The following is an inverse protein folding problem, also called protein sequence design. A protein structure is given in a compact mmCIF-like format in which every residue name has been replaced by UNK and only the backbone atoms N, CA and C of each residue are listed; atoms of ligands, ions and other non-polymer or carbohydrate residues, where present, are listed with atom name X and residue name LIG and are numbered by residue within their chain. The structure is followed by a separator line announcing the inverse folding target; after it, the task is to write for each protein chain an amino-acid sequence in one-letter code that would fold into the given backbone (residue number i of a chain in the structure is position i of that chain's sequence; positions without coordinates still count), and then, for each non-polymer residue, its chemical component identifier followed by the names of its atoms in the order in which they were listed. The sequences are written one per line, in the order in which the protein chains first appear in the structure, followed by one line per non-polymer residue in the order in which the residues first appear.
data_IF_466377426589
#
_entry.id   IF_466377426589
#
_cell.length_a   1.000
_cell.length_b   1.000
_cell.length_c   1.000
_cell.angle_alpha   90.00
_cell.angle_beta   90.00
_cell.angle_gamma   90.00
#
_symmetry.space_group_name_H-M   'P 1'
#
loop_
_entity.id
_entity.type
_entity.pdbx_description
1 polymer ?
#
# COMPACT_ATOMS: atom_id res chain seq x y z
N UNK A 1 20.18 11.00 -2.83
CA UNK A 1 18.99 11.24 -4.34
C UNK A 1 17.98 10.08 -3.89
N UNK A 2 16.89 10.57 -3.54
CA UNK A 2 15.79 9.17 -3.46
C UNK A 2 15.09 8.43 -4.50
N UNK A 3 15.56 7.71 -4.90
CA UNK A 3 14.84 6.58 -6.09
C UNK A 3 13.68 5.92 -6.07
N UNK A 4 13.05 7.01 -6.51
CA UNK A 4 11.40 6.45 -6.72
C UNK A 4 10.78 5.83 -7.91
N UNK A 5 10.21 4.80 -7.63
CA UNK A 5 9.27 3.92 -8.53
C UNK A 5 8.11 3.68 -8.48
N UNK A 6 7.58 3.99 -9.87
CA UNK A 6 5.97 4.22 -9.88
C UNK A 6 5.25 3.21 -10.56
N UNK A 7 4.33 3.02 -9.73
CA UNK A 7 3.06 1.54 -9.93
C UNK A 7 1.88 2.38 -10.37
N UNK A 8 1.47 3.10 -11.25
CA UNK A 8 -0.48 3.50 -11.40
C UNK A 8 -0.75 2.79 -12.53
N UNK A 9 -1.66 2.38 -13.08
CA UNK A 9 -2.60 2.06 -14.52
C UNK A 9 -2.66 3.16 -14.98
N UNK A 10 -2.82 4.60 -14.79
CA UNK A 10 -3.16 6.03 -15.36
C UNK A 10 -1.88 6.36 -15.76
N UNK A 11 -1.70 6.52 -17.34
CA UNK A 11 -0.33 6.52 -17.73
C UNK A 11 -0.04 8.60 -17.62
N UNK A 12 -1.15 9.39 -17.93
CA UNK A 12 -1.14 10.29 -17.91
C UNK A 12 -0.54 11.29 -15.92
N UNK A 13 -1.24 10.27 -14.96
CA UNK A 13 -0.70 10.32 -13.70
C UNK A 13 0.55 10.18 -13.91
N UNK A 14 0.81 9.16 -14.21
CA UNK A 14 2.46 8.56 -14.13
C UNK A 14 3.38 9.70 -14.35
N UNK A 15 2.94 10.11 -15.49
CA UNK A 15 3.90 11.36 -16.10
C UNK A 15 4.12 12.54 -15.52
N UNK A 16 2.57 12.94 -14.85
CA UNK A 16 2.40 14.43 -14.21
C UNK A 16 3.52 14.14 -12.58
N UNK A 17 3.45 12.90 -12.24
CA UNK A 17 3.85 12.51 -10.75
C UNK A 17 5.41 13.09 -11.19
N UNK A 18 5.98 11.86 -12.21
CA UNK A 18 7.15 11.91 -12.63
C UNK A 18 7.79 13.56 -12.61
N UNK A 19 7.13 14.35 -13.54
CA UNK A 19 7.68 15.97 -13.60
C UNK A 19 7.39 16.73 -12.26
N UNK A 20 6.39 16.36 -11.47
CA UNK A 20 6.73 16.55 -10.04
C UNK A 20 7.65 16.25 -9.42
N UNK A 21 8.36 15.00 -9.33
CA UNK A 21 9.16 14.35 -8.00
C UNK A 21 10.66 14.63 -8.84
N UNK A 22 10.59 14.79 -10.41
CA UNK A 22 12.13 15.17 -11.19
C UNK A 22 12.86 16.43 -11.00
N UNK A 23 11.48 17.52 -10.47
CA UNK A 23 11.56 18.98 -10.05
C UNK A 23 12.40 19.38 -9.05
N UNK A 24 12.10 18.36 -8.02
CA UNK A 24 13.38 18.16 -6.87
C UNK A 24 14.72 17.98 -6.84
N UNK A 25 15.38 18.40 -6.67
CA UNK A 25 16.94 18.00 -6.69
C UNK A 25 17.68 16.91 -6.23
N UNK A 26 16.93 16.51 -5.16
CA UNK A 26 17.38 15.15 -4.09
C UNK A 26 16.31 14.23 -4.46
N UNK A 27 15.29 14.30 -5.55
CA UNK A 27 14.45 12.60 -6.18
C UNK A 27 14.95 12.49 -7.46
N UNK A 28 14.27 11.30 -8.17
CA UNK A 28 14.86 10.43 -9.27
C UNK A 28 13.70 10.01 -9.32
N UNK A 29 12.98 9.64 -10.62
CA UNK A 29 11.86 8.21 -11.00
C UNK A 29 12.76 7.43 -11.95
N UNK A 30 13.36 5.91 -11.00
CA UNK A 30 14.29 5.16 -11.98
C UNK A 30 13.42 4.00 -12.68
N UNK A 31 12.09 4.25 -12.73
CA UNK A 31 11.25 3.80 -13.55
C UNK A 31 9.42 4.20 -13.34
N UNK A 32 8.91 3.44 -14.29
CA UNK A 32 7.79 3.11 -14.02
C UNK A 32 6.81 2.48 -14.75
N UNK A 33 6.01 1.78 -14.42
CA UNK A 33 4.66 0.73 -14.85
C UNK A 33 3.25 0.47 -14.68
N UNK A 34 2.66 0.48 -15.48
CA UNK A 34 1.46 0.42 -15.44
C UNK A 34 0.38 -0.83 -14.59
N UNK A 35 1.14 -1.95 -14.53
CA UNK A 35 0.61 -3.01 -14.00
C UNK A 35 2.02 -3.86 -12.99
N UNK A 36 1.40 -4.74 -11.92
CA UNK A 36 2.33 -5.74 -11.16
C UNK A 36 3.47 -6.53 -11.68
N UNK A 37 2.50 -6.77 -13.07
CA UNK A 37 3.64 -8.22 -13.82
C UNK A 37 4.95 -7.84 -13.80
N UNK A 38 5.33 -6.42 -14.27
CA UNK A 38 6.58 -6.06 -14.45
C UNK A 38 7.13 -5.53 -13.04
N UNK A 39 6.57 -5.42 -11.82
CA UNK A 39 6.84 -5.02 -10.18
C UNK A 39 8.15 -5.50 -10.08
N UNK A 40 8.20 -6.83 -9.61
CA UNK A 40 9.11 -7.35 -9.46
C UNK A 40 10.93 -7.29 -10.14
N UNK A 41 10.34 -7.40 -11.45
CA UNK A 41 11.25 -7.09 -12.55
C UNK A 41 12.33 -5.75 -12.19
N UNK A 42 11.42 -4.76 -12.22
CA UNK A 42 11.69 -2.86 -12.00
C UNK A 42 12.22 -3.39 -10.70
N UNK A 43 11.89 -3.85 -9.41
CA UNK A 43 12.51 -3.53 -8.51
C UNK A 43 13.72 -4.31 -8.19
N UNK A 44 14.23 -5.52 -9.03
CA UNK A 44 15.80 -5.74 -9.01
C UNK A 44 16.54 -5.04 -9.84
N UNK A 45 16.06 -4.88 -11.04
CA UNK A 45 16.34 -3.85 -12.00
C UNK A 45 17.09 -2.59 -11.24
N UNK A 46 15.77 -1.72 -10.87
CA UNK A 46 16.28 -0.30 -10.70
C UNK A 46 16.79 0.28 -8.50
N UNK A 47 16.37 -1.13 -7.92
CA UNK A 47 17.08 -0.84 -6.74
C UNK A 47 16.27 0.48 -6.02
N UNK A 48 14.73 0.81 -5.87
CA UNK A 48 14.11 1.79 -5.68
C UNK A 48 14.51 2.17 -4.20
N UNK A 49 14.48 3.21 -3.38
CA UNK A 49 14.44 3.56 -2.37
C UNK A 49 12.59 3.65 -1.69
N UNK A 50 12.13 4.38 -2.54
CA UNK A 50 10.87 4.42 -2.43
C UNK A 50 9.98 4.21 -3.80
N UNK A 51 8.66 3.22 -3.59
CA UNK A 51 8.20 2.79 -4.18
C UNK A 51 6.46 3.74 -4.20
N UNK A 52 6.05 4.39 -4.90
CA UNK A 52 5.24 4.82 -5.12
C UNK A 52 4.10 3.90 -5.98
N UNK A 53 2.67 3.37 -4.84
CA UNK A 53 1.72 2.39 -5.83
C UNK A 53 0.85 2.55 -5.46
N UNK A 54 0.00 2.76 -6.37
CA UNK A 54 -1.58 2.88 -6.66
C UNK A 54 -2.26 2.08 -6.28
N UNK A 55 -3.12 2.26 -5.49
CA UNK A 55 -4.21 1.04 -5.04
C UNK A 55 -6.05 1.55 -5.08
N UNK A 56 -6.20 0.74 -5.92
CA UNK A 56 -8.15 1.09 -6.55
C UNK A 56 -8.76 -0.30 -6.30
N UNK A 57 -10.05 -0.07 -5.86
CA UNK A 57 -10.65 -1.37 -6.20
C UNK A 57 -10.80 -2.20 -7.06
N UNK A 58 -11.01 -3.48 -6.43
CA UNK A 58 -10.68 -4.64 -5.29
C UNK A 58 -8.98 -4.43 -4.48
N UNK A 59 -8.48 -3.62 -4.79
CA UNK A 59 -7.63 -3.37 -3.60
C UNK A 59 -6.57 -4.44 -3.36
N UNK A 60 -7.25 -5.69 -3.23
CA UNK A 60 -6.59 -7.03 -2.93
C UNK A 60 -5.04 -6.79 -3.35
N UNK A 61 -5.24 -6.77 -5.10
CA UNK A 61 -4.10 -7.34 -5.69
C UNK A 61 -2.64 -6.44 -5.39
N UNK A 62 -3.00 -5.35 -5.16
CA UNK A 62 -2.12 -3.89 -4.99
C UNK A 62 -1.44 -4.29 -3.50
N UNK A 63 -2.53 -4.62 -2.28
CA UNK A 63 -2.06 -4.65 -1.16
C UNK A 63 -1.38 -5.93 -1.41
N UNK A 64 -1.53 -7.35 -1.46
CA UNK A 64 -0.52 -8.15 -1.87
C UNK A 64 0.89 -7.52 -2.37
N UNK A 65 0.88 -7.24 -3.33
CA UNK A 65 2.14 -6.51 -4.17
C UNK A 65 2.61 -5.82 -3.24
N UNK A 66 2.23 -5.05 -2.65
CA UNK A 66 2.48 -4.01 -1.36
C UNK A 66 3.49 -4.95 -0.46
N UNK A 67 2.57 -6.15 0.24
CA UNK A 67 3.60 -6.73 1.22
C UNK A 67 4.47 -7.45 0.10
N UNK A 68 4.27 -8.29 -0.73
CA UNK A 68 5.51 -8.85 -1.42
C UNK A 68 6.79 -7.75 -1.69
N UNK A 69 6.70 -6.42 -2.02
CA UNK A 69 7.56 -5.54 -1.74
C UNK A 69 8.40 -5.14 -0.53
N UNK A 70 7.59 -5.83 0.36
CA UNK A 70 7.79 -5.70 2.03
C UNK A 70 8.48 -6.80 2.50
N UNK A 71 8.78 -7.61 1.68
CA UNK A 71 9.28 -9.47 1.93
C UNK A 71 10.88 -9.10 0.95
N UNK A 72 11.21 -8.14 0.60
CA UNK A 72 12.59 -7.69 -0.18
C UNK A 72 13.81 -7.47 0.78
N UNK A 73 14.51 -7.56 0.69
CA UNK A 73 15.76 -7.63 1.34
C UNK A 73 17.02 -6.63 0.30
N UNK A 74 17.31 -5.85 0.90
CA UNK A 74 16.58 -5.07 1.68
C UNK A 74 15.38 -4.28 0.91
N UNK A 75 14.12 -3.54 1.64
CA UNK A 75 12.70 -3.15 1.47
C UNK A 75 12.80 -2.02 1.30
N UNK A 76 12.25 -1.54 0.20
CA UNK A 76 12.42 -0.05 -0.21
C UNK A 76 10.92 0.34 0.41
N UNK A 77 10.51 1.47 1.20
CA UNK A 77 9.66 2.35 1.32
C UNK A 77 8.52 2.13 0.45
N UNK A 78 7.30 1.84 0.92
CA UNK A 78 5.85 1.89 -0.10
C UNK A 78 4.89 3.08 0.46
N UNK A 79 4.62 3.93 -0.15
CA UNK A 79 3.66 4.71 -0.17
C UNK A 79 2.57 4.79 -1.28
N UNK A 80 1.59 3.94 -0.40
CA UNK A 80 0.08 4.11 -1.03
C UNK A 80 -0.27 5.41 -1.49
N UNK A 81 -0.53 5.74 -2.85
CA UNK A 81 -1.05 6.77 -3.51
C UNK A 81 -2.55 6.48 -4.36
N UNK A 82 -3.29 6.53 -3.72
CA UNK A 82 -4.85 6.46 -4.02
C UNK A 82 -5.85 7.56 -3.99
N UNK A 83 -6.81 7.45 -4.90
CA UNK A 83 -7.95 8.24 -4.79
C UNK A 83 -8.59 7.46 -3.74
N UNK A 84 -8.90 6.58 -3.34
CA UNK A 84 -9.37 6.07 -2.47
C UNK A 84 -8.78 5.80 -1.06
N UNK A 85 -8.20 6.97 -0.37
CA UNK A 85 -7.89 6.95 0.90
C UNK A 85 -8.75 6.98 2.19
N UNK A 86 -9.59 6.17 2.58
CA UNK A 86 -10.75 5.73 3.49
C UNK A 86 -10.44 5.25 4.81
N UNK A 87 -10.86 5.07 5.42
CA UNK A 87 -10.33 4.25 6.31
C UNK A 87 -10.17 3.12 6.53
N UNK A 88 -10.77 1.83 5.46
CA UNK A 88 -10.60 0.76 5.65
C UNK A 88 -9.43 0.83 4.47
N UNK A 89 -9.20 1.63 3.62
CA UNK A 89 -7.77 1.49 2.75
C UNK A 89 -6.58 1.76 4.18
N UNK A 90 -6.63 2.52 5.08
CA UNK A 90 -5.87 2.93 5.83
C UNK A 90 -5.05 1.50 6.66
N UNK A 91 -6.64 0.49 7.31
CA UNK A 91 -6.40 -0.40 7.88
C UNK A 91 -5.48 -1.63 7.15
N UNK A 92 -5.96 -1.86 6.00
CA UNK A 92 -5.57 -2.56 5.01
C UNK A 92 -4.26 -2.25 4.48
N UNK A 93 -3.55 -0.87 4.46
CA UNK A 93 -2.28 -0.69 4.31
C UNK A 93 -1.29 -0.37 5.00
N UNK A 94 -1.90 -0.50 6.56
CA UNK A 94 -1.10 -0.56 7.86
C UNK A 94 -0.82 -2.46 8.12
N UNK A 95 -1.96 -3.56 7.45
CA UNK A 95 -1.89 -4.57 7.08
C UNK A 95 -0.60 -5.23 6.03
N UNK A 96 -0.75 -4.57 5.61
CA UNK A 96 0.34 -4.77 4.05
C UNK A 96 1.65 -4.16 4.30
N UNK A 97 1.66 -3.84 5.41
CA UNK A 97 3.08 -2.61 5.64
C UNK A 97 3.32 -1.57 4.99
N UNK A 98 2.53 -1.00 4.08
CA UNK A 98 3.24 0.09 4.09
C UNK A 98 3.19 1.18 4.77
N UNK A 99 4.53 2.19 4.39
CA UNK A 99 4.96 3.21 4.95
C UNK A 99 4.01 4.44 5.33
N UNK A 100 3.50 4.27 4.23
CA UNK A 100 2.31 5.71 4.19
C UNK A 100 1.02 5.62 3.36
N UNK A 101 0.22 6.38 3.56
CA UNK A 101 -0.71 6.25 2.22
C UNK A 101 -1.25 7.89 1.76
N UNK A 102 -1.22 8.31 1.16
CA UNK A 102 -1.40 10.09 0.33
C UNK A 102 -2.90 9.63 -0.50
N UNK A 103 -3.65 10.68 -0.24
CA UNK A 103 -4.70 10.91 -1.74
C UNK A 103 -4.11 11.26 -2.81
N UNK A 104 -4.54 11.00 -3.98
CA UNK A 104 -4.10 11.69 -4.98
C UNK A 104 -5.19 13.03 -5.16
N UNK A 105 -5.80 13.46 -4.47
CA UNK A 105 -6.19 15.01 -4.22
C UNK A 105 -5.26 15.81 -4.07
N UNK A 106 -4.43 15.21 -3.06
CA UNK A 106 -3.45 16.18 -2.58
C UNK A 106 -2.24 16.65 -3.36
N UNK A 107 -1.91 18.33 -2.51
CA UNK A 107 -1.02 18.25 -3.58
C UNK A 107 0.10 18.27 -3.97
N UNK A 108 0.85 18.64 -4.96
CA UNK A 108 2.05 18.50 -5.08
C UNK A 108 3.42 18.34 -4.15
N UNK A 109 2.80 19.66 -3.89
CA UNK A 109 4.04 19.45 -2.17
C UNK A 109 3.28 17.96 -1.72
N UNK A 110 2.43 17.86 -1.18
CA UNK A 110 2.34 16.77 -0.15
C UNK A 110 3.27 15.77 -0.36
N UNK A 111 3.16 15.14 -2.04
CA UNK A 111 3.41 14.11 -2.30
C UNK A 111 4.74 14.08 -2.28
N UNK A 112 5.38 15.47 -2.56
CA UNK A 112 7.07 15.17 -2.10
C UNK A 112 7.15 14.93 -0.86
N UNK A 113 6.77 15.83 0.19
CA UNK A 113 7.02 15.94 1.21
C UNK A 113 6.58 14.36 1.56
N UNK A 114 5.85 14.08 1.26
CA UNK A 114 4.99 12.31 1.59
C UNK A 114 6.73 11.49 1.17
N UNK A 115 7.48 11.25 0.00
CA UNK A 115 8.21 11.08 -0.44
C UNK A 115 9.23 11.16 0.55
N UNK A 116 9.41 12.33 0.62
CA UNK A 116 10.86 12.49 1.70
C UNK A 116 10.53 12.27 3.16
N UNK A 117 9.29 11.99 3.56
CA UNK A 117 9.02 11.05 4.71
C UNK A 117 9.20 10.07 4.85
N UNK A 118 8.60 9.17 3.91
CA UNK A 118 8.70 7.82 4.25
C UNK A 118 10.11 7.49 3.72
N UNK A 119 10.46 8.37 2.88
CA UNK A 119 12.30 7.87 3.03
C UNK A 119 12.99 7.79 4.22
N UNK A 120 12.95 9.05 4.90
CA UNK A 120 13.38 8.93 6.39
C UNK A 120 13.13 7.70 7.24
N UNK A 121 11.75 7.35 7.09
CA UNK A 121 11.62 6.51 7.49
C UNK A 121 10.76 6.49 9.05
N UNK A 122 10.00 8.05 8.37
CA UNK A 122 8.41 8.41 9.24
C UNK A 122 7.55 7.78 8.71
N UNK A 123 6.56 7.18 9.30
CA UNK A 123 5.47 6.34 9.40
C UNK A 123 4.37 7.53 8.58
N UNK A 124 3.72 7.51 7.74
CA UNK A 124 2.81 8.36 7.17
C UNK A 124 1.36 7.43 7.09
N UNK A 125 1.15 7.06 7.76
CA UNK A 125 -0.22 6.31 8.49
C UNK A 125 -1.26 7.08 9.30
N UNK A 126 -2.27 7.85 9.58
CA UNK A 126 -3.15 8.07 10.21
C UNK A 126 -2.81 6.94 11.42
N UNK A 127 -3.14 7.07 12.64
CA UNK A 127 -3.63 6.20 13.84
C UNK A 127 -4.91 5.60 13.17
N UNK A 128 -5.27 4.60 13.99
CA UNK A 128 -6.44 4.04 13.51
C UNK A 128 -7.71 4.02 14.66
N UNK A 129 -8.65 4.31 14.90
CA UNK A 129 -9.59 4.34 15.60
C UNK A 129 -10.26 2.98 16.22
N UNK A 130 -10.54 3.00 17.52
CA UNK A 130 -11.13 1.43 17.91
C UNK A 130 -12.12 0.76 16.75
N UNK A 131 -13.06 2.18 16.62
CA UNK A 131 -14.36 1.85 15.65
C UNK A 131 -13.99 0.82 14.33
N UNK A 132 -12.94 1.50 13.61
CA UNK A 132 -12.21 0.92 12.65
C UNK A 132 -11.67 -0.74 12.69
N UNK A 133 -11.37 -0.94 13.68
CA UNK A 133 -10.57 -2.03 14.68
C UNK A 133 -12.14 -3.35 14.32
N UNK A 134 -13.16 -2.38 15.09
CA UNK A 134 -14.51 -3.49 15.44
C UNK A 134 -15.03 -3.58 13.70
N UNK A 135 -14.69 -3.13 13.36
CA UNK A 135 -15.61 -3.33 11.57
C UNK A 135 -14.85 -4.53 10.75
N UNK A 136 -13.71 -4.06 10.92
CA UNK A 136 -12.40 -4.86 10.37
C UNK A 136 -12.44 -5.65 10.91
N UNK A 137 -13.21 -6.84 11.96
CA UNK A 137 -12.91 -7.62 12.95
C UNK A 137 -13.80 -8.79 12.44
N UNK A 138 -14.96 -7.68 11.99
CA UNK A 138 -16.83 -8.80 12.10
C UNK A 138 -16.35 -9.76 11.03
N UNK A 139 -15.50 -9.83 10.38
CA UNK A 139 -15.70 -11.11 9.22
C UNK A 139 -14.52 -11.93 9.12
N UNK A 140 -13.45 -11.77 10.31
CA UNK A 140 -12.69 -12.97 11.00
C UNK A 140 -12.66 -13.33 12.05
N UNK A 141 -11.90 -14.26 11.41
CA UNK A 141 -11.89 -15.63 12.71
C UNK A 141 -11.18 -14.88 13.94
N UNK A 142 -10.95 -15.69 14.93
CA UNK A 142 -10.21 -15.44 15.97
C UNK A 142 -8.74 -15.61 16.09
N UNK A 143 -7.96 -16.16 15.28
CA UNK A 143 -6.48 -16.35 14.94
C UNK A 143 -6.28 -15.18 14.13
N UNK A 144 -7.58 -15.10 12.94
CA UNK A 144 -7.35 -13.76 12.25
C UNK A 144 -7.18 -12.64 12.75
N UNK A 145 -8.12 -12.26 13.61
CA UNK A 145 -8.22 -10.98 14.59
C UNK A 145 -6.88 -10.52 15.56
N UNK A 146 -6.87 -12.36 15.96
CA UNK A 146 -5.27 -12.08 16.74
C UNK A 146 -4.24 -11.15 16.06
N UNK A 147 -3.80 -11.80 14.68
CA UNK A 147 -2.89 -11.78 13.67
C UNK A 147 -3.33 -9.95 13.33
N UNK A 148 -4.04 -9.93 12.94
CA UNK A 148 -4.56 -8.03 12.75
C UNK A 148 -4.45 -7.29 13.88
N UNK A 149 -4.73 -7.75 15.28
CA UNK A 149 -4.77 -6.74 15.95
C UNK A 149 -2.94 -6.79 16.32
N UNK A 150 -1.91 -7.58 16.39
CA UNK A 150 -0.22 -7.53 16.34
C UNK A 150 -0.23 -6.93 15.19
N UNK A 151 -0.21 -6.77 13.92
CA UNK A 151 0.47 -6.22 12.83
C UNK A 151 -0.12 -4.63 13.00
N UNK A 152 -1.49 -4.31 13.62
CA UNK A 152 -1.64 -2.96 13.96
C UNK A 152 -0.83 -2.21 15.10
N UNK A 153 -0.51 -3.31 15.97
CA UNK A 153 0.47 -2.79 17.08
C UNK A 153 1.79 -3.06 16.38
N UNK A 154 2.07 -2.92 15.16
CA UNK A 154 3.62 -3.25 14.58
C UNK A 154 4.62 -4.19 14.85
N UNK A 155 3.97 -4.96 15.41
CA UNK A 155 4.59 -6.29 15.46
C UNK A 155 4.89 -7.23 14.19
N UNK A 156 6.38 -7.03 14.04
CA UNK A 156 6.66 -8.04 12.41
C UNK A 156 6.11 -9.45 12.35
N UNK A 157 5.42 -9.68 11.28
CA UNK A 157 5.38 -11.03 10.97
C UNK A 157 6.11 -12.40 11.11
N UNK A 158 7.27 -12.15 11.43
CA UNK A 158 8.15 -12.96 12.16
C UNK A 158 8.34 -13.29 13.60
N UNK A 159 7.97 -12.19 14.41
CA UNK A 159 7.43 -12.06 15.61
C UNK A 159 6.06 -12.81 16.19
N UNK A 160 4.69 -12.59 15.45
CA UNK A 160 3.50 -13.12 15.21
C UNK A 160 3.52 -14.67 15.08
N UNK A 161 4.71 -15.06 14.24
CA UNK A 161 5.03 -16.40 13.90
C UNK A 161 5.22 -17.27 15.36
N UNK A 162 6.42 -16.15 16.24
CA UNK A 162 6.66 -16.81 17.00
C UNK A 162 5.82 -17.09 18.50
N UNK A 163 5.26 -15.72 18.81
CA UNK A 163 3.88 -15.42 19.49
C UNK A 163 2.84 -16.48 19.52
N UNK A 164 2.52 -16.68 18.41
CA UNK A 164 1.75 -18.03 18.10
C UNK A 164 1.67 -19.30 17.56
N UNK A 165 3.01 -19.68 17.76
CA UNK A 165 3.70 -20.90 17.72
C UNK A 165 2.80 -21.34 16.15
N UNK A 166 3.18 -20.56 15.21
CA UNK A 166 3.10 -21.23 13.73
C UNK A 166 3.75 -20.75 12.85
N UNK A 167 3.84 -21.82 11.55
CA UNK A 167 5.23 -21.30 10.73
C UNK A 167 5.12 -20.01 10.00
N UNK A 168 6.16 -19.11 9.53
CA UNK A 168 5.99 -17.85 9.02
C UNK A 168 4.80 -17.77 7.44
N UNK A 169 5.17 -18.89 7.03
CA UNK A 169 4.74 -19.43 5.63
C UNK A 169 2.85 -19.31 5.72
N UNK A 170 2.24 -19.62 7.13
CA UNK A 170 1.05 -20.02 7.63
C UNK A 170 1.09 -18.53 7.88
N UNK A 171 1.16 -17.73 8.62
CA UNK A 171 1.52 -16.29 8.87
C UNK A 171 1.01 -15.26 7.80
N UNK A 172 2.07 -16.16 6.73
CA UNK A 172 1.82 -15.09 5.43
C UNK A 172 0.50 -14.97 4.58
N UNK A 173 0.32 -16.50 4.75
CA UNK A 173 -1.37 -16.67 3.92
C UNK A 173 -2.37 -16.23 4.88
N UNK A 174 -2.44 -16.11 6.15
CA UNK A 174 -3.27 -15.81 7.19
C UNK A 174 -3.49 -14.04 6.73
N UNK A 175 -2.39 -13.35 6.92
CA UNK A 175 -2.34 -11.86 6.52
C UNK A 175 -3.28 -11.73 4.66
N UNK A 176 -2.40 -12.59 3.85
CA UNK A 176 -3.39 -12.76 2.77
C UNK A 176 -5.02 -13.01 2.83
N UNK A 177 -5.32 -13.85 3.32
CA UNK A 177 -6.90 -13.78 3.45
C UNK A 177 -7.30 -12.53 4.44
N UNK A 178 -6.49 -11.90 5.42
CA UNK A 178 -7.36 -10.89 6.08
C UNK A 178 -7.12 -9.88 4.89
N UNK A 179 -6.31 -10.04 4.22
CA UNK A 179 -6.83 -8.43 3.13
C UNK A 179 -7.79 -8.80 2.26
N UNK A 180 -7.57 -9.88 2.10
CA UNK A 180 -9.13 -10.29 1.32
C UNK A 180 -10.42 -9.67 1.60
N UNK A 181 -10.41 -10.66 2.60
CA UNK A 181 -11.57 -10.09 3.42
C UNK A 181 -11.90 -8.28 3.83
N UNK A 182 -10.75 -7.59 4.32
CA UNK A 182 -11.33 -6.36 4.38
C UNK A 182 -11.88 -5.56 2.84
N UNK A 183 -11.08 -6.40 2.27
CA UNK A 183 -10.87 -5.50 0.77
C UNK A 183 -11.99 -5.91 0.07
N UNK A 184 -13.35 -7.27 0.36
CA UNK A 184 -14.11 -8.08 0.20
C UNK A 184 -15.82 -7.28 0.20
N UNK A 185 -15.59 -6.78 1.12
CA UNK A 185 -17.46 -6.03 1.63
C UNK A 185 -16.83 -4.48 0.72
N UNK A 186 -17.68 -3.85 -0.29
CA UNK A 186 -17.90 -3.10 -0.69
C UNK A 186 -18.39 -1.71 0.02
N UNK A 187 -17.91 -0.57 0.18
CA UNK A 187 -17.72 0.63 1.26
C UNK A 187 -18.52 1.37 0.06
N UNK A 188 -17.98 1.39 -1.32
CA UNK A 188 -18.99 2.17 -2.57
C UNK A 188 -19.93 1.67 -2.95
N UNK A 189 -21.07 2.48 -2.85
CA UNK A 189 -22.35 2.65 -3.72
C UNK A 189 -21.46 2.46 -5.03
N UNK A 190 -22.01 0.74 -5.55
CA UNK A 190 -21.48 0.83 -6.99
C UNK A 190 -21.84 1.85 -7.88
N UNK A 191 -23.21 2.60 -7.42
CA UNK A 191 -24.10 3.46 -8.36
C UNK A 191 -22.60 5.18 -8.25
N UNK A 192 -21.32 4.85 -7.02
CA UNK A 192 -20.28 6.30 -7.65
C UNK A 192 -19.53 5.49 -7.75
N UNK A 193 -19.25 4.56 -8.73
CA UNK A 193 -18.20 4.16 -9.83
C UNK A 193 -18.13 5.08 -10.68
N UNK A 194 -17.73 5.82 -11.35
CA UNK A 194 -17.38 6.84 -12.67
C UNK A 194 -17.59 5.47 -13.86
N UNK A 195 -18.68 5.21 -14.59
CA UNK A 195 -18.52 4.41 -15.62
C UNK A 195 -17.94 5.27 -16.68
N UNK A 196 -16.72 4.24 -16.86
CA UNK A 196 -15.86 4.89 -18.08
C UNK A 196 -16.55 4.06 -19.20
N UNK A 197 -17.85 4.00 -19.48
CA UNK A 197 -18.15 3.43 -21.04
C UNK A 197 -16.97 4.45 -22.00
N UNK A 198 -16.38 3.16 -22.66
CA UNK A 198 -15.70 3.48 -24.00
C UNK A 198 -16.60 4.60 -25.21
N UNK A 199 -16.37 5.37 -25.18
CA UNK A 199 -17.25 6.17 -26.85
C UNK A 199 -17.12 5.29 -27.55
N UNK A 200 -18.79 5.31 -27.70
CA UNK A 200 -18.79 4.32 -29.09
C UNK A 200 -18.55 5.25 -30.85
#
# INVERSE_FOLDING_TARGET
MIRTLIVDRHPALRAGVKVVLEAERDMVVVGDTGGLDQLLQLLRRTRPDVVLLDCHPPMVADLRACRLVKCLLPAPRVLIYSAYADERLRVAARVAGADGLLDKNSSALDLVQAVRGVHSGRRLLEPIEPGDVQDATRSLDRQEAQILAMLLDDVPPSEIAVALNMPPATVGRRVNDILGRLCAEPPWNAADVPCDRPAA
#
